data_IF_640374622742
#
_entry.id   IF_640374622742
#
_cell.length_a   1.000
_cell.length_b   1.000
_cell.length_c   1.000
_cell.angle_alpha   90.00
_cell.angle_beta   90.00
_cell.angle_gamma   90.00
#
_symmetry.space_group_name_H-M   'P 1'
#
loop_
_entity.id
_entity.type
_entity.pdbx_description
1 polymer ?
#
# COMPACT_ATOMS: atom_id res chain seq x y z
N UNK A 1 22.04 -10.69 17.68
CA UNK A 1 21.17 -11.45 17.69
C UNK A 1 20.78 -12.68 16.34
N UNK A 2 20.56 -13.79 16.68
CA UNK A 2 20.10 -14.69 15.88
C UNK A 2 18.68 -14.31 14.88
N UNK A 3 18.76 -13.95 13.36
CA UNK A 3 17.70 -13.93 12.49
C UNK A 3 17.21 -15.31 12.63
N UNK A 4 15.51 -15.22 12.75
CA UNK A 4 15.18 -16.26 12.58
C UNK A 4 14.03 -16.19 11.29
N UNK A 5 14.23 -17.28 10.20
CA UNK A 5 12.89 -17.07 9.50
C UNK A 5 11.75 -17.46 9.98
N UNK A 6 10.87 -16.64 9.89
CA UNK A 6 8.88 -16.68 10.27
C UNK A 6 8.98 -16.71 8.74
N UNK A 7 9.02 -17.05 7.83
CA UNK A 7 7.53 -16.61 6.60
C UNK A 7 8.50 -16.67 5.73
N UNK A 8 7.40 -16.42 4.37
CA UNK A 8 8.09 -15.44 2.74
C UNK A 8 7.36 -14.49 2.55
N UNK A 9 7.71 -13.68 1.64
CA UNK A 9 6.65 -12.35 1.31
C UNK A 9 6.09 -12.81 0.04
N UNK A 10 4.66 -13.13 0.06
CA UNK A 10 3.25 -13.50 -0.44
C UNK A 10 3.03 -12.64 -1.63
N UNK A 11 3.07 -11.41 -1.28
CA UNK A 11 2.81 -10.93 -2.53
C UNK A 11 2.71 -9.21 -2.24
N UNK A 12 3.12 -8.41 -3.18
CA UNK A 12 3.90 -6.91 -3.29
C UNK A 12 3.01 -6.16 -3.89
N UNK A 13 2.50 -5.07 -2.91
CA UNK A 13 1.16 -4.55 -3.45
C UNK A 13 2.09 -2.82 -3.82
N UNK A 14 1.53 -2.52 -5.04
CA UNK A 14 2.11 -0.34 -4.91
C UNK A 14 0.38 0.05 -4.82
N UNK A 15 0.51 1.26 -4.38
CA UNK A 15 -0.59 1.69 -5.02
C UNK A 15 0.13 3.37 -5.34
N UNK A 16 -0.13 3.66 -6.81
CA UNK A 16 0.60 4.86 -7.17
C UNK A 16 -0.25 6.19 -6.54
N UNK A 17 -1.73 6.09 -6.59
CA UNK A 17 -2.25 7.37 -6.18
C UNK A 17 -2.98 7.07 -4.74
N UNK A 18 -2.73 7.80 -3.97
CA UNK A 18 -3.79 7.58 -2.73
C UNK A 18 -5.40 7.07 -3.21
N UNK A 19 -6.01 6.16 -2.28
CA UNK A 19 -7.16 6.28 -2.21
C UNK A 19 -7.79 4.86 -3.73
N UNK A 20 -7.15 5.44 -4.68
CA UNK A 20 -7.28 4.76 -5.42
C UNK A 20 -6.80 3.12 -5.86
N UNK A 21 -7.37 1.81 -6.79
CA UNK A 21 -6.60 0.37 -6.54
C UNK A 21 -5.65 0.62 -6.58
N UNK A 22 -4.86 -0.45 -6.13
CA UNK A 22 -3.09 -0.83 -6.07
C UNK A 22 -3.06 -2.01 -7.19
N UNK A 23 -1.90 -2.06 -7.93
CA UNK A 23 -1.21 -2.93 -9.00
C UNK A 23 -0.49 -3.87 -7.84
N UNK A 24 -0.78 -5.28 -7.81
CA UNK A 24 0.19 -6.75 -7.66
C UNK A 24 1.09 -6.61 -8.43
N UNK A 25 2.59 -6.40 -7.80
CA UNK A 25 3.73 -7.00 -8.68
C UNK A 25 4.43 -7.93 -8.06
N UNK A 26 5.27 -8.19 -8.94
CA UNK A 26 5.87 -9.53 -9.17
C UNK A 26 7.39 -9.55 -7.45
N UNK A 27 7.95 -7.70 -8.08
CA UNK A 27 8.96 -6.95 -7.22
C UNK A 27 8.81 -6.21 -6.79
N UNK A 28 9.38 -5.13 -5.87
CA UNK A 28 9.25 -3.83 -5.91
C UNK A 28 10.74 -3.09 -5.42
N UNK A 29 11.47 -2.13 -5.71
CA UNK A 29 12.05 -1.70 -5.20
C UNK A 29 11.98 -0.82 -3.37
N UNK A 30 12.10 -1.17 -2.44
CA UNK A 30 12.00 -0.87 -1.34
C UNK A 30 12.95 0.64 -1.33
N UNK A 31 12.58 2.14 -1.28
CA UNK A 31 13.18 3.23 -0.86
C UNK A 31 13.08 3.51 0.91
N UNK A 32 14.05 4.77 1.38
CA UNK A 32 13.67 5.31 2.56
C UNK A 32 12.31 5.79 2.88
N UNK A 33 11.59 6.45 1.78
CA UNK A 33 10.01 6.43 1.82
C UNK A 33 8.72 5.39 1.29
N UNK A 34 9.59 4.55 1.46
CA UNK A 34 8.53 3.23 1.38
C UNK A 34 8.95 2.50 -0.06
N UNK A 35 7.59 2.20 -0.84
CA UNK A 35 7.46 1.32 -1.79
C UNK A 35 8.02 2.21 -3.06
N UNK A 36 8.55 2.34 -3.92
CA UNK A 36 9.02 3.10 -5.21
C UNK A 36 7.48 3.58 -5.44
N UNK A 37 7.52 4.36 -5.88
CA UNK A 37 5.92 5.11 -6.27
C UNK A 37 4.66 4.87 -5.88
N UNK A 38 5.15 4.27 -4.78
CA UNK A 38 3.55 3.83 -3.62
C UNK A 38 2.81 5.46 -3.22
N UNK A 39 2.17 5.75 -3.36
CA UNK A 39 1.30 6.63 -3.34
C UNK A 39 2.09 8.23 -3.35
N UNK A 40 2.79 8.27 -4.67
CA UNK A 40 3.49 9.19 -4.98
C UNK A 40 2.56 10.34 -5.41
N UNK A 41 1.14 10.12 -5.70
CA UNK A 41 0.09 10.99 -6.35
C UNK A 41 -1.05 10.52 -5.76
N UNK A 42 -1.90 11.77 -5.81
CA UNK A 42 -3.27 11.90 -5.04
C UNK A 42 -4.04 13.13 -5.44
N UNK A 43 -5.36 12.72 -6.22
CA UNK A 43 -6.61 13.31 -6.73
C UNK A 43 -6.43 14.70 -5.33
N UNK A 44 -6.22 15.65 -5.65
CA UNK A 44 -6.74 17.38 -4.46
C UNK A 44 -8.01 17.90 -5.46
N UNK A 45 -8.46 18.74 -4.26
CA UNK A 45 -9.44 19.85 -4.47
C UNK A 45 -8.83 20.97 -5.48
N UNK A 46 -9.58 21.99 -5.81
CA UNK A 46 -9.12 23.26 -5.81
C UNK A 46 -8.43 24.00 -5.11
N UNK A 47 -8.23 23.84 -3.48
CA UNK A 47 -7.26 24.14 -2.32
C UNK A 47 -6.62 23.30 -1.92
N UNK A 48 -6.31 22.07 -2.83
CA UNK A 48 -4.97 21.45 -2.80
C UNK A 48 -4.74 20.58 -2.20
N UNK A 49 -6.12 20.16 -1.29
CA UNK A 49 -6.45 19.23 -0.29
C UNK A 49 -6.68 18.04 -0.71
N UNK A 50 -5.91 16.89 -0.24
CA UNK A 50 -6.04 15.74 -0.62
C UNK A 50 -7.27 14.99 -0.70
N UNK A 51 -8.89 14.32 -1.87
CA UNK A 51 -9.58 14.03 -1.77
C UNK A 51 -9.34 12.50 -1.69
N UNK A 52 -10.22 11.78 -0.16
CA UNK A 52 -9.80 10.40 0.02
C UNK A 52 -11.08 9.71 -0.47
N UNK A 53 -10.43 8.22 -0.70
CA UNK A 53 -11.66 7.10 -0.56
C UNK A 53 -12.94 7.23 0.62
N UNK A 54 -12.72 7.74 1.75
CA UNK A 54 -13.28 8.12 2.96
C UNK A 54 -14.67 9.11 2.54
N UNK A 55 -14.23 10.02 1.80
CA UNK A 55 -14.72 11.15 0.88
C UNK A 55 -15.29 10.95 -0.13
N UNK A 56 -14.74 10.22 -1.03
CA UNK A 56 -15.36 9.78 -1.99
C UNK A 56 -14.90 8.31 -2.72
N UNK A 57 -15.89 7.14 -2.26
CA UNK A 57 -16.01 5.77 -2.23
C UNK A 57 -15.32 5.52 -3.70
N UNK A 58 -15.95 6.21 -4.41
CA UNK A 58 -15.50 5.97 -5.89
C UNK A 58 -14.11 5.99 -6.42
N UNK A 59 -13.13 6.20 -5.87
CA UNK A 59 -12.18 6.81 -6.08
C UNK A 59 -11.12 5.34 -6.03
N UNK A 60 -12.09 4.37 -5.44
CA UNK A 60 -11.82 3.11 -5.75
C UNK A 60 -11.77 1.66 -6.69
N UNK A 61 -12.80 2.44 -7.55
CA UNK A 61 -12.60 2.29 -9.04
C UNK A 61 -11.98 2.92 -10.16
N UNK A 62 -10.97 3.30 -9.74
CA UNK A 62 -9.98 3.32 -10.21
C UNK A 62 -8.09 3.10 -10.31
N UNK A 63 -8.10 2.54 -11.51
CA UNK A 63 -6.86 1.68 -11.51
C UNK A 63 -5.74 2.45 -12.03
N UNK A 64 -4.77 2.91 -11.70
CA UNK A 64 -3.51 3.55 -11.88
C UNK A 64 -2.62 2.12 -11.90
N UNK A 65 -2.02 2.78 -13.24
CA UNK A 65 -0.51 1.91 -13.45
C UNK A 65 0.74 2.54 -13.47
N UNK A 66 2.06 2.22 -12.79
CA UNK A 66 3.15 2.98 -12.98
C UNK A 66 3.71 2.37 -14.39
N UNK A 67 3.80 2.78 -15.99
CA UNK A 67 4.48 1.89 -16.89
C UNK A 67 5.61 3.03 -16.90
N UNK A 68 6.46 1.98 -17.15
CA UNK A 68 8.14 3.20 -17.50
C UNK A 68 8.59 4.49 -16.58
N UNK A 69 8.10 4.13 -15.08
CA UNK A 69 7.79 5.32 -14.19
C UNK A 69 6.96 6.72 -14.64
N UNK A 70 6.08 6.29 -15.42
CA UNK A 70 4.69 7.40 -15.63
C UNK A 70 4.05 6.39 -15.34
N UNK A 71 2.61 7.35 -14.79
CA UNK A 71 1.62 7.60 -13.97
C UNK A 71 0.77 7.10 -15.33
N UNK A 72 -0.59 6.36 -15.54
CA UNK A 72 -1.34 6.06 -16.15
C UNK A 72 -2.60 5.48 -15.68
N UNK A 73 -3.65 6.15 -15.62
CA UNK A 73 -5.33 5.56 -14.94
C UNK A 73 -6.03 5.09 -16.13
N UNK A 74 -6.80 4.15 -15.23
CA UNK A 74 -8.36 4.00 -16.09
C UNK A 74 -9.07 4.35 -15.28
N UNK A 75 -9.69 5.70 -15.63
CA UNK A 75 -11.05 6.16 -14.71
C UNK A 75 -12.44 5.55 -15.77
N UNK A 76 -13.53 5.18 -14.83
CA UNK A 76 -14.87 4.89 -15.28
C UNK A 76 -15.63 5.63 -16.79
N UNK A 77 -15.86 5.19 -17.17
CA UNK A 77 -16.50 5.96 -18.34
C UNK A 77 -15.80 6.73 -19.37
N UNK A 78 -14.74 6.73 -19.14
CA UNK A 78 -13.55 7.59 -20.25
C UNK A 78 -12.67 6.32 -20.71
N UNK A 79 -12.12 6.63 -22.02
CA UNK A 79 -11.11 6.14 -22.34
C UNK A 79 -9.88 5.46 -21.55
N UNK A 80 -9.46 3.83 -21.76
CA UNK A 80 -8.52 3.90 -20.76
C UNK A 80 -7.21 4.23 -21.17
N UNK A 81 -5.84 4.26 -19.82
CA UNK A 81 -4.59 4.81 -20.50
C UNK A 81 -4.51 5.89 -20.79
N UNK A 82 -5.46 7.04 -19.50
CA UNK A 82 -4.87 7.75 -19.80
C UNK A 82 -3.71 8.55 -18.81
N UNK A 83 -3.21 9.65 -19.66
CA UNK A 83 -2.18 10.59 -19.05
C UNK A 83 -2.19 11.35 -17.69
N UNK A 84 -1.99 11.72 -16.36
CA UNK A 84 -2.30 12.76 -15.47
C UNK A 84 -3.11 13.70 -16.00
N UNK A 85 -3.25 14.78 -16.56
CA UNK A 85 -3.49 15.64 -17.23
C UNK A 85 -5.41 15.36 -17.67
N UNK A 86 -4.93 14.40 -18.59
CA UNK A 86 -6.29 13.95 -19.46
C UNK A 86 -7.17 13.34 -18.22
N UNK A 87 -6.73 12.06 -17.39
CA UNK A 87 -7.00 11.82 -16.53
C UNK A 87 -7.93 13.00 -15.32
N UNK A 88 -7.20 13.86 -14.92
CA UNK A 88 -7.69 14.71 -14.44
C UNK A 88 -9.33 15.52 -14.70
N UNK A 89 -9.44 15.43 -16.13
CA UNK A 89 -10.53 16.59 -16.85
C UNK A 89 -11.26 14.99 -16.61
N UNK A 90 -10.88 13.73 -16.74
CA UNK A 90 -11.74 12.65 -16.76
C UNK A 90 -12.60 12.27 -15.36
N UNK A 91 -11.65 12.39 -14.37
CA UNK A 91 -12.35 12.13 -12.53
C UNK A 91 -12.91 13.75 -12.49
N UNK A 92 -12.53 14.57 -12.57
CA UNK A 92 -13.12 15.85 -12.78
C UNK A 92 -14.46 15.93 -13.09
N UNK A 93 -15.25 15.25 -14.77
CA UNK A 93 -16.45 14.78 -15.20
C UNK A 93 -16.86 13.73 -14.20
N UNK A 94 -16.53 12.78 -13.90
CA UNK A 94 -17.00 11.39 -13.26
C UNK A 94 -17.43 11.95 -12.08
N UNK A 95 -16.97 12.44 -11.11
CA UNK A 95 -16.67 12.49 -10.31
C UNK A 95 -17.86 14.23 -9.69
N UNK A 96 -18.29 15.02 -10.74
CA UNK A 96 -18.95 15.96 -10.92
C UNK A 96 -18.57 17.39 -10.17
N UNK A 97 -16.84 17.07 -9.90
CA UNK A 97 -16.24 18.58 -9.62
C UNK A 97 -14.69 18.68 -9.80
N UNK A 98 -14.34 19.82 -9.92
CA UNK A 98 -13.05 20.33 -9.97
C UNK A 98 -11.99 19.43 -9.28
N UNK A 99 -11.27 18.50 -9.92
CA UNK A 99 -10.08 18.09 -9.39
C UNK A 99 -8.75 17.97 -10.08
N UNK A 100 -7.88 18.10 -9.13
CA UNK A 100 -6.23 17.64 -10.20
C UNK A 100 -5.74 16.33 -9.49
N UNK A 101 -4.63 16.06 -10.51
CA UNK A 101 -3.81 14.87 -10.08
C UNK A 101 -2.36 15.91 -9.67
N UNK A 102 -2.20 15.92 -8.32
CA UNK A 102 -0.44 16.15 -8.14
C UNK A 102 0.12 14.89 -7.22
N UNK A 103 1.33 15.05 -7.73
CA UNK A 103 2.74 14.20 -7.74
C UNK A 103 3.43 15.01 -6.56
N UNK A 104 3.79 13.91 -5.59
CA UNK A 104 4.54 14.16 -4.40
C UNK A 104 5.74 13.55 -4.27
N UNK A 105 6.94 14.48 -4.36
CA UNK A 105 8.36 13.19 -4.08
C UNK A 105 8.62 12.95 -3.08
N UNK A 106 9.60 12.19 -2.41
CA UNK A 106 9.60 11.69 -0.90
C UNK A 106 9.01 10.12 -0.48
N UNK A 107 8.39 11.13 0.48
CA UNK A 107 7.41 10.13 1.34
C UNK A 107 5.49 9.99 0.42
N UNK A 108 5.55 10.85 -0.64
CA UNK A 108 4.50 10.96 -0.80
C UNK A 108 3.37 11.53 0.03
N UNK A 109 2.02 11.07 -0.32
CA UNK A 109 0.98 10.89 0.43
C UNK A 109 0.55 10.25 1.61
N UNK A 110 1.30 9.65 2.01
CA UNK A 110 1.23 8.17 3.27
C UNK A 110 0.70 9.05 4.47
N UNK A 111 -0.40 8.40 4.90
CA UNK A 111 -0.31 8.63 6.27
C UNK A 111 -0.11 8.76 7.35
N UNK A 112 0.33 7.50 8.00
CA UNK A 112 1.04 6.95 9.13
C UNK A 112 2.68 6.54 9.01
N UNK A 113 3.13 5.58 8.11
CA UNK A 113 4.33 4.76 8.25
C UNK A 113 4.41 4.32 6.37
N UNK A 114 5.78 4.70 5.93
CA UNK A 114 5.84 4.41 4.42
C UNK A 114 5.25 2.77 4.20
N UNK A 115 5.23 1.90 5.15
CA UNK A 115 5.15 0.53 4.47
C UNK A 115 4.43 0.25 5.33
N UNK A 116 3.16 -0.75 4.83
CA UNK A 116 2.45 -1.55 5.42
C UNK A 116 2.61 -2.95 5.61
N UNK A 117 2.40 -3.46 6.44
CA UNK A 117 2.67 -5.16 6.40
C UNK A 117 1.93 -5.83 6.82
N UNK A 118 1.39 -7.07 6.38
CA UNK A 118 0.06 -7.99 6.76
C UNK A 118 0.55 -9.28 6.60
N UNK A 119 0.01 -10.33 7.74
CA UNK A 119 0.44 -11.83 7.19
C UNK A 119 -1.39 -12.33 6.81
N UNK A 120 -1.04 -12.90 5.89
CA UNK A 120 -2.48 -14.03 5.64
C UNK A 120 -2.70 -14.83 6.44
N UNK A 121 -2.16 -14.98 7.70
CA UNK A 121 -2.74 -15.89 8.41
C UNK A 121 -3.84 -14.49 9.34
N UNK A 122 -3.14 -13.44 9.69
CA UNK A 122 -4.24 -12.42 10.21
C UNK A 122 -5.28 -12.15 9.24
N UNK A 123 -5.32 -12.05 8.06
CA UNK A 123 -6.29 -11.26 6.92
C UNK A 123 -7.36 -12.88 7.32
N UNK A 124 -6.98 -13.64 6.91
CA UNK A 124 -7.93 -14.92 7.05
C UNK A 124 -8.31 -15.12 8.44
N UNK A 125 -7.57 -14.82 10.17
CA UNK A 125 -8.49 -14.43 11.46
C UNK A 125 -9.70 -13.33 11.26
N UNK A 126 -9.11 -12.51 10.34
CA UNK A 126 -10.13 -10.88 9.92
C UNK A 126 -12.07 -11.81 9.42
N UNK A 127 -11.75 -12.28 8.35
CA UNK A 127 -12.66 -13.02 7.85
C UNK A 127 -13.76 -13.48 8.79
N UNK A 128 -13.30 -14.17 9.98
CA UNK A 128 -14.43 -14.65 10.95
C UNK A 128 -14.41 -13.99 11.77
N UNK A 129 -13.72 -12.79 12.20
CA UNK A 129 -14.37 -11.69 12.95
C UNK A 129 -15.51 -10.60 12.73
N UNK A 130 -17.08 -10.20 13.03
CA UNK A 130 -17.34 -9.40 12.42
C UNK A 130 -17.19 -8.05 13.10
N UNK A 131 -16.87 -7.12 12.12
CA UNK A 131 -17.04 -5.55 11.54
C UNK A 131 -15.60 -4.88 12.29
N UNK A 132 -15.26 -4.35 10.99
CA UNK A 132 -14.26 -3.03 11.62
C UNK A 132 -15.04 -2.25 10.24
N UNK A 133 -15.89 -1.45 10.77
CA UNK A 133 -16.36 -0.07 10.03
C UNK A 133 -15.64 0.89 9.17
N UNK A 134 -13.97 0.50 10.10
CA UNK A 134 -13.59 1.92 8.83
C UNK A 134 -11.92 1.27 7.92
N UNK A 135 -12.22 0.13 7.93
CA UNK A 135 -10.84 -0.32 7.16
C UNK A 135 -11.88 -1.74 6.33
N UNK A 136 -11.31 -2.42 5.19
CA UNK A 136 -11.89 -2.78 4.14
C UNK A 136 -11.18 -4.11 4.75
N UNK A 137 -11.04 -4.99 6.09
CA UNK A 137 -10.45 -6.01 6.58
C UNK A 137 -9.90 -7.08 5.54
N UNK A 138 -10.65 -7.19 4.43
CA UNK A 138 -10.76 -8.26 3.66
C UNK A 138 -9.64 -7.72 2.39
N UNK A 139 -9.22 -6.10 2.40
CA UNK A 139 -8.58 -5.50 1.50
C UNK A 139 -7.45 -4.44 2.09
N UNK A 140 -6.92 -4.99 3.24
CA UNK A 140 -6.12 -3.78 4.42
C UNK A 140 -5.08 -2.75 2.92
N UNK A 141 -5.17 -2.85 2.25
CA UNK A 141 -4.51 -2.22 0.85
C UNK A 141 -2.90 -1.95 1.65
N UNK A 142 -2.57 -3.23 2.17
CA UNK A 142 -0.54 -3.45 2.85
C UNK A 142 0.30 -3.21 1.28
N UNK A 143 1.05 -3.54 2.10
CA UNK A 143 2.38 -2.82 0.68
C UNK A 143 2.89 -3.98 0.54
N UNK A 144 3.10 -5.30 1.59
CA UNK A 144 4.00 -6.51 1.88
C UNK A 144 2.91 -7.22 2.83
N UNK A 145 2.20 -8.56 1.77
CA UNK A 145 1.58 -9.46 2.23
C UNK A 145 2.31 -10.36 2.30
N UNK A 146 2.44 -11.52 3.74
CA UNK A 146 3.44 -12.46 4.35
C UNK A 146 2.35 -13.53 4.47
N UNK A 147 3.86 -14.58 3.95
CA UNK A 147 2.97 -16.36 4.32
C UNK A 147 3.90 -17.05 5.49
N UNK A 148 3.20 -16.42 6.91
CA UNK A 148 4.06 -16.90 8.23
C UNK A 148 3.94 -18.37 8.25
N UNK A 149 5.09 -18.81 8.85
CA UNK A 149 5.09 -20.11 9.07
C UNK A 149 4.55 -20.36 10.53
N UNK A 150 3.32 -21.17 10.57
CA UNK A 150 2.89 -21.03 11.89
C UNK A 150 1.01 -20.51 12.06
N UNK A 151 1.25 -20.32 10.80
CA UNK A 151 -0.27 -20.08 10.19
C UNK A 151 -0.90 -18.51 11.16
N UNK A 152 -1.92 -18.71 11.58
CA UNK A 152 -3.06 -17.69 12.12
C UNK A 152 -2.06 -18.04 13.84
N UNK A 153 -1.22 -18.40 14.24
CA UNK A 153 -0.67 -18.90 15.31
C UNK A 153 0.13 -17.86 15.33
N UNK A 154 0.40 -17.41 14.46
CA UNK A 154 1.41 -16.06 14.31
C UNK A 154 1.12 -15.10 13.99
N UNK A 155 1.31 -13.52 14.50
CA UNK A 155 0.93 -12.70 13.54
C UNK A 155 2.32 -11.56 14.09
N UNK A 156 2.15 -10.79 12.74
CA UNK A 156 3.34 -9.85 13.00
C UNK A 156 3.07 -8.12 13.31
N UNK A 157 1.68 -8.51 14.55
CA UNK A 157 1.53 -7.46 15.18
C UNK A 157 2.59 -7.53 16.30
N UNK A 158 2.81 -8.63 16.71
CA UNK A 158 3.63 -8.96 17.69
C UNK A 158 5.30 -8.33 17.53
N UNK A 159 5.42 -8.08 16.26
CA UNK A 159 6.84 -7.50 15.89
C UNK A 159 7.20 -6.14 16.28
N UNK A 160 6.54 -5.22 16.74
CA UNK A 160 6.65 -3.91 17.45
C UNK A 160 7.98 -3.50 17.92
N UNK A 161 8.72 -2.79 17.25
CA UNK A 161 10.42 -2.25 17.75
C UNK A 161 11.28 -3.26 17.28
N UNK A 162 10.96 -4.48 16.27
CA UNK A 162 11.77 -5.51 15.64
C UNK A 162 11.85 -5.15 14.67
N UNK A 163 13.06 -5.80 13.71
CA UNK A 163 13.90 -5.52 12.42
C UNK A 163 13.05 -6.44 11.16
N UNK A 164 12.44 -6.64 10.61
CA UNK A 164 11.90 -7.69 9.56
C UNK A 164 12.82 -7.36 8.45
N UNK A 165 13.51 -8.63 8.19
CA UNK A 165 14.52 -8.86 7.13
C UNK A 165 13.82 -9.66 5.88
N UNK A 166 13.60 -8.58 4.48
CA UNK A 166 12.92 -9.63 3.56
C UNK A 166 13.63 -9.09 2.27
N UNK A 167 14.16 -9.97 1.33
CA UNK A 167 15.13 -9.44 0.19
C UNK A 167 16.14 -8.85 0.98
N UNK A 168 16.01 -7.88 -0.29
CA UNK A 168 17.30 -7.04 0.50
C UNK A 168 17.28 -5.84 1.03
N UNK A 169 15.78 -5.60 1.43
CA UNK A 169 15.50 -4.14 2.18
C UNK A 169 15.29 -5.27 4.00
N UNK A 170 15.43 -4.25 4.99
CA UNK A 170 15.16 -4.42 6.20
C UNK A 170 14.22 -3.04 6.50
N UNK A 171 12.95 -3.65 7.12
CA UNK A 171 12.24 -2.85 7.69
C UNK A 171 12.22 -2.70 9.13
N UNK A 172 11.82 -1.65 10.27
CA UNK A 172 11.48 -1.50 11.24
C UNK A 172 10.18 -1.41 11.35
N UNK A 173 8.94 -2.31 12.50
CA UNK A 173 8.14 -2.09 12.85
C UNK A 173 7.56 -1.28 13.77
N UNK A 174 6.80 -0.69 13.55
CA UNK A 174 6.57 0.68 14.26
C UNK A 174 5.32 0.90 15.15
N UNK A 175 4.25 1.01 14.47
CA UNK A 175 2.96 0.79 14.92
C UNK A 175 2.03 -0.20 14.70
N UNK A 176 0.79 -0.51 15.08
CA UNK A 176 -0.41 -0.99 14.40
C UNK A 176 -1.54 0.34 13.86
N UNK A 177 -1.84 0.12 12.70
CA UNK A 177 -3.41 0.32 12.60
C UNK A 177 -4.03 0.67 13.13
N UNK A 178 -4.88 1.71 13.70
CA UNK A 178 -5.83 2.04 14.70
C UNK A 178 -7.13 0.88 14.81
N UNK A 179 -7.49 1.11 13.16
CA UNK A 179 -8.73 0.56 12.56
C UNK A 179 -8.74 -0.78 11.29
N UNK A 180 -7.91 -1.09 11.54
CA UNK A 180 -7.01 -2.14 10.24
C UNK A 180 -6.24 -2.93 10.76
N UNK A 181 -5.80 -4.32 9.50
CA UNK A 181 -4.72 -5.54 10.01
C UNK A 181 -3.38 -5.17 9.74
N UNK A 182 -2.56 -5.81 10.33
CA UNK A 182 -1.49 -5.73 10.63
C UNK A 182 -0.29 -4.94 11.19
N UNK A 183 0.78 -4.58 10.87
CA UNK A 183 1.66 -3.59 11.28
C UNK A 183 1.92 -2.40 9.98
N UNK A 184 2.44 -1.00 10.93
CA UNK A 184 3.37 -0.11 9.67
C UNK A 184 4.67 -0.61 9.86
N UNK A 185 5.35 -0.08 8.91
CA UNK A 185 6.98 -0.23 9.35
C UNK A 185 7.56 1.12 8.58
N UNK A 186 8.73 1.47 9.07
CA UNK A 186 9.97 2.27 8.91
C UNK A 186 10.91 1.63 7.63
N UNK A 187 11.08 2.01 6.68
CA UNK A 187 12.54 1.45 5.56
C UNK A 187 13.51 2.00 6.76
N UNK A 188 14.06 1.03 7.29
CA UNK A 188 16.05 1.22 8.34
C UNK A 188 16.84 0.69 7.07
N UNK A 189 16.77 -0.03 6.02
CA UNK A 189 17.81 -0.26 5.02
C UNK A 189 16.54 -0.44 3.54
N UNK A 190 17.09 0.41 2.33
CA UNK A 190 16.67 0.17 1.30
C UNK A 190 16.92 -1.22 0.60
N UNK A 191 16.50 -1.49 -0.20
CA UNK A 191 16.40 -3.01 -1.44
C UNK A 191 15.39 -3.24 -2.02
N UNK A 192 15.56 -4.26 -3.12
CA UNK A 192 14.81 -4.73 -3.78
C UNK A 192 14.12 -5.98 -2.95
N UNK A 193 12.66 -6.31 -3.23
CA UNK A 193 12.42 -7.36 -2.68
C UNK A 193 11.32 -7.85 -3.71
N UNK A 194 11.68 -8.97 -3.96
CA UNK A 194 10.70 -10.27 -5.14
C UNK A 194 9.00 -10.84 -4.36
N UNK A 195 8.39 -11.30 -4.81
CA UNK A 195 7.10 -12.87 -4.36
C UNK A 195 8.25 -13.69 -3.90
N UNK A 196 8.24 -14.51 -3.18
CA UNK A 196 8.82 -15.53 -2.26
C UNK A 196 10.21 -15.43 -1.53
N UNK A 197 10.54 -13.94 -1.30
CA UNK A 197 11.97 -13.71 -0.47
C UNK A 197 11.25 -14.63 1.20
N UNK A 198 12.48 -14.86 1.31
CA UNK A 198 12.48 -15.01 2.49
C UNK A 198 12.27 -14.34 3.46
N UNK A 199 11.77 -14.66 4.79
CA UNK A 199 11.08 -13.18 6.02
C UNK A 199 11.82 -13.92 6.96
N UNK A 200 12.89 -12.61 7.60
CA UNK A 200 13.07 -13.20 9.21
C UNK A 200 13.01 -11.72 10.06
N UNK A 201 12.98 -12.20 11.18
CA UNK A 201 12.62 -11.80 12.28
C UNK A 201 14.39 -11.45 13.18
N UNK A 202 14.54 -10.20 13.18
CA UNK A 202 16.03 -9.88 14.06
C UNK A 202 15.47 -8.96 15.37
#
# INVERSE_FOLDING_TARGET
MTEQNVGRLAQVWVFPVKSMAGALLDAAEVVAGGLAGDRSWAVVDEEGRPVTAAEEPRLREVVPRLAGGELRLDVPGATPDLAPGTAAEALSTWLGRPLRLQHRYGTGYVDVAPVHVVSRGSMADAEHAEQCDACDIRAPRANLVLDLVGGTDVSERDWLGRAVFVGGAVLRMTEHPNHCLGAYAEVALPGQVHVGDEVRLG
#
